data_IF_281946947417
#
_entry.id   IF_281946947417
#
_cell.length_a   1.000
_cell.length_b   1.000
_cell.length_c   1.000
_cell.angle_alpha   90.00
_cell.angle_beta   90.00
_cell.angle_gamma   90.00
#
_symmetry.space_group_name_H-M   'P 1'
#
loop_
_entity.id
_entity.type
_entity.pdbx_description
1 polymer ?
#
# COMPACT_ATOMS: atom_id res chain seq x y z
N UNK A 1 8.50 5.65 -19.11
CA UNK A 1 8.31 5.89 -18.24
C UNK A 1 7.50 5.84 -17.09
N UNK A 2 7.66 6.63 -15.99
CA UNK A 2 6.80 5.71 -15.09
C UNK A 2 5.74 6.79 -15.34
N UNK A 3 4.31 6.35 -14.65
CA UNK A 3 2.91 6.80 -14.67
C UNK A 3 3.02 7.81 -13.62
N UNK A 4 2.06 8.79 -14.32
CA UNK A 4 1.90 9.62 -13.26
C UNK A 4 1.36 9.07 -12.09
N UNK A 5 0.74 8.55 -11.81
CA UNK A 5 0.26 7.47 -10.34
C UNK A 5 0.76 6.63 -9.99
N UNK A 6 1.68 6.29 -10.70
CA UNK A 6 2.90 5.37 -9.19
C UNK A 6 3.76 6.58 -8.67
N UNK A 7 4.06 7.95 -9.60
CA UNK A 7 4.46 9.07 -8.53
C UNK A 7 3.76 9.55 -7.63
N UNK A 8 2.37 9.66 -7.68
CA UNK A 8 1.35 10.46 -6.73
C UNK A 8 1.01 9.30 -5.77
N UNK A 9 1.54 8.06 -5.69
CA UNK A 9 0.83 6.75 -4.82
C UNK A 9 2.77 6.69 -4.23
N UNK A 10 4.05 6.64 -4.26
CA UNK A 10 5.12 6.95 -4.13
C UNK A 10 5.21 7.97 -3.38
N UNK A 11 4.70 9.61 -3.88
CA UNK A 11 4.96 10.51 -2.73
C UNK A 11 4.29 10.80 -1.75
N UNK A 12 2.62 10.12 -1.85
CA UNK A 12 2.35 9.97 -0.91
C UNK A 12 2.53 8.62 0.69
N UNK A 13 3.20 7.28 0.22
CA UNK A 13 3.54 6.81 0.71
C UNK A 13 4.79 6.87 1.59
N UNK A 14 5.70 7.99 1.31
CA UNK A 14 6.63 8.42 1.29
C UNK A 14 6.43 9.99 2.34
N UNK A 15 5.34 9.83 2.92
CA UNK A 15 4.79 11.00 3.70
C UNK A 15 5.11 12.75 2.78
N UNK A 16 4.87 12.75 1.54
CA UNK A 16 4.85 13.96 1.05
C UNK A 16 3.43 14.47 1.10
N UNK A 17 3.41 15.62 2.32
CA UNK A 17 1.98 16.14 2.74
C UNK A 17 1.36 17.64 1.64
N UNK A 18 2.22 17.80 0.53
CA UNK A 18 1.98 18.44 -0.92
C UNK A 18 0.81 17.36 -1.38
N UNK A 19 1.77 16.04 -1.62
CA UNK A 19 0.71 15.27 -2.35
C UNK A 19 -0.25 14.70 -1.97
N UNK A 20 -0.46 14.36 -0.66
CA UNK A 20 -1.71 14.04 0.27
C UNK A 20 -2.40 14.86 0.52
N UNK A 21 -2.39 16.36 0.42
CA UNK A 21 -3.14 17.59 0.55
C UNK A 21 -3.86 17.24 -0.73
N UNK A 22 -3.18 17.47 -1.60
CA UNK A 22 -4.00 17.38 -3.67
C UNK A 22 -5.07 15.88 -3.43
N UNK A 23 -4.67 15.06 -3.55
CA UNK A 23 -5.53 13.69 -3.18
C UNK A 23 -6.42 13.91 -2.10
N UNK A 24 -6.25 14.26 -1.10
CA UNK A 24 -7.30 14.58 -0.11
C UNK A 24 -8.37 15.62 -0.21
N UNK A 25 -8.12 16.48 -1.05
CA UNK A 25 -9.07 17.71 -1.25
C UNK A 25 -10.61 17.67 -1.18
N UNK A 26 -10.82 16.31 -1.73
CA UNK A 26 -12.00 15.71 -2.21
C UNK A 26 -12.78 14.86 -0.81
N UNK A 27 -11.72 13.94 0.11
CA UNK A 27 -12.08 13.23 0.71
C UNK A 27 -12.58 13.79 2.02
N UNK A 28 -13.42 13.07 3.18
CA UNK A 28 -14.19 13.87 4.32
C UNK A 28 -13.07 13.76 5.23
N UNK A 29 -13.47 14.79 6.63
CA UNK A 29 -12.23 14.95 7.57
C UNK A 29 -11.77 13.32 7.91
N UNK A 30 -12.50 12.40 8.25
CA UNK A 30 -11.68 11.18 8.93
C UNK A 30 -10.89 10.84 7.77
N UNK A 31 -11.50 10.74 6.90
CA UNK A 31 -10.78 9.90 5.57
C UNK A 31 -9.19 10.65 5.14
N UNK A 32 -9.06 12.18 5.58
CA UNK A 32 -8.35 12.81 5.67
C UNK A 32 -7.14 12.47 6.67
N UNK A 33 -7.44 12.93 7.39
CA UNK A 33 -7.08 12.31 9.27
C UNK A 33 -5.95 11.03 8.73
N UNK A 34 -7.02 10.26 8.51
CA UNK A 34 -6.74 8.49 8.28
C UNK A 34 -5.29 8.52 6.79
N UNK A 35 -5.25 9.25 6.10
CA UNK A 35 -4.37 9.67 5.25
C UNK A 35 -3.22 9.92 5.34
N UNK A 36 -3.60 11.34 6.49
CA UNK A 36 -2.36 12.18 6.90
C UNK A 36 -1.34 11.09 8.45
N UNK A 37 -1.81 9.83 8.57
CA UNK A 37 -1.07 9.65 9.38
C UNK A 37 0.08 8.78 8.74
N UNK A 38 -0.02 8.41 7.53
CA UNK A 38 1.67 8.02 6.71
C UNK A 38 2.97 8.97 7.05
N UNK A 39 2.53 10.51 7.56
CA UNK A 39 3.40 11.28 7.87
C UNK A 39 4.43 11.32 8.98
N UNK A 40 3.63 10.15 10.23
CA UNK A 40 3.98 9.81 10.98
C UNK A 40 5.07 8.60 11.41
N UNK A 41 4.71 7.93 9.90
CA UNK A 41 5.58 6.46 10.34
C UNK A 41 5.46 6.22 8.09
N UNK A 42 6.69 7.00 7.54
CA UNK A 42 6.36 7.17 6.46
C UNK A 42 7.19 5.67 5.96
N UNK A 43 7.02 5.16 4.57
CA UNK A 43 7.60 4.54 4.08
C UNK A 43 8.71 4.79 3.42
N UNK A 44 10.46 4.13 3.11
CA UNK A 44 11.46 4.60 2.15
C UNK A 44 10.83 3.42 0.79
N UNK A 45 10.23 4.51 -0.07
CA UNK A 45 9.77 4.05 -1.44
C UNK A 45 10.55 4.06 -2.51
N UNK A 46 11.25 3.39 -3.27
CA UNK A 46 11.92 3.15 -4.26
C UNK A 46 11.14 2.30 -5.79
N UNK A 47 11.54 2.83 -7.06
CA UNK A 47 10.88 2.24 -8.31
C UNK A 47 12.01 0.70 -8.45
N UNK A 48 11.07 -0.21 -8.52
CA UNK A 48 11.57 -1.54 -8.97
C UNK A 48 12.37 -1.20 -10.37
N UNK A 49 13.49 -2.03 -10.72
CA UNK A 49 14.42 -1.70 -12.17
C UNK A 49 13.18 -2.66 -13.12
N UNK A 50 13.35 -1.91 -13.77
CA UNK A 50 12.42 -1.89 -15.28
C UNK A 50 13.10 -3.50 -16.26
N UNK A 51 13.86 -4.22 -15.91
CA UNK A 51 14.56 -4.89 -16.85
C UNK A 51 14.50 -6.73 -16.96
N UNK A 52 13.82 -7.41 -15.80
CA UNK A 52 13.40 -8.52 -15.47
C UNK A 52 12.81 -9.23 -13.75
N UNK A 53 12.48 -8.31 -13.59
CA UNK A 53 12.04 -8.75 -12.00
C UNK A 53 10.74 -8.20 -12.04
N UNK A 54 9.95 -9.46 -12.90
CA UNK A 54 8.48 -10.00 -12.91
C UNK A 54 7.37 -9.78 -11.65
N UNK A 55 7.90 -10.17 -10.58
CA UNK A 55 7.59 -10.30 -9.44
C UNK A 55 7.94 -8.97 -8.06
N UNK A 56 8.33 -8.28 -8.74
CA UNK A 56 8.61 -7.44 -7.44
C UNK A 56 7.98 -6.09 -7.86
N UNK A 57 6.87 -5.95 -8.91
CA UNK A 57 5.93 -4.52 -9.41
C UNK A 57 6.45 -3.34 -9.44
N UNK A 58 5.70 -2.66 -9.39
CA UNK A 58 6.57 -1.43 -9.62
C UNK A 58 7.37 0.14 -8.77
N UNK A 59 6.76 -0.70 -7.87
CA UNK A 59 7.31 0.11 -6.51
C UNK A 59 7.75 -0.83 -5.64
N UNK A 60 8.82 -0.80 -4.37
CA UNK A 60 8.98 -1.28 -3.42
C UNK A 60 8.71 -0.09 -2.30
N UNK A 61 7.46 -0.49 -1.32
CA UNK A 61 8.02 0.31 0.04
C UNK A 61 8.42 -0.36 1.08
N UNK A 62 9.10 0.06 1.71
CA UNK A 62 10.02 0.03 3.35
C UNK A 62 9.90 0.67 4.09
N UNK A 63 9.77 0.17 5.24
CA UNK A 63 9.96 0.54 6.17
C UNK A 63 10.15 -0.22 7.60
N UNK A 64 10.86 -0.16 8.72
CA UNK A 64 11.91 -1.50 9.27
C UNK A 64 11.37 -2.00 10.17
N UNK A 65 9.84 -2.37 9.99
CA UNK A 65 8.76 -3.42 10.09
C UNK A 65 8.27 -4.22 9.24
N UNK A 66 8.31 -3.92 7.92
CA UNK A 66 7.64 -4.53 6.73
C UNK A 66 7.99 -3.96 5.34
N UNK A 67 7.79 -4.87 4.04
CA UNK A 67 8.21 -4.30 3.16
C UNK A 67 6.93 -4.78 2.46
N UNK A 68 6.63 -4.25 1.25
CA UNK A 68 5.79 -4.39 0.20
C UNK A 68 6.31 -3.63 -1.30
N UNK A 69 6.36 -5.34 -1.78
CA UNK A 69 6.79 -4.93 -3.36
C UNK A 69 5.14 -4.65 -4.26
N UNK A 70 4.75 -3.64 -4.93
CA UNK A 70 3.62 -3.06 -5.34
C UNK A 70 3.84 -2.50 -6.85
N UNK A 71 2.88 -3.59 -7.30
CA UNK A 71 2.11 -3.21 -8.87
C UNK A 71 0.74 -2.37 -8.85
N UNK A 72 1.40 -1.02 -9.76
CA UNK A 72 0.48 -0.02 -9.82
C UNK A 72 -0.22 -0.17 -10.86
N UNK A 73 -2.10 -0.02 -10.81
CA UNK A 73 -2.72 -0.17 -11.81
C UNK A 73 -3.37 1.06 -11.98
N UNK A 74 -3.84 1.51 -13.51
CA UNK A 74 -4.71 2.78 -13.08
C UNK A 74 -5.68 2.54 -14.58
N UNK A 75 -7.15 3.02 -14.31
CA UNK A 75 -7.87 2.94 -15.16
C UNK A 75 -9.39 3.36 -15.11
N UNK A 76 -10.01 3.52 -16.39
CA UNK A 76 -11.27 4.36 -15.99
C UNK A 76 -12.15 3.38 -15.51
N UNK A 77 -12.08 1.78 -16.18
CA UNK A 77 -13.17 0.91 -15.68
C UNK A 77 -12.79 0.48 -13.83
N UNK A 78 -14.09 0.36 -13.60
CA UNK A 78 -14.11 -0.35 -11.68
C UNK A 78 -13.36 -1.72 -11.47
N UNK A 79 -13.45 -2.69 -13.09
CA UNK A 79 -12.99 -3.95 -13.35
C UNK A 79 -11.93 -4.08 -14.04
N UNK A 80 -10.89 -4.92 -13.76
CA UNK A 80 -10.05 -5.37 -15.20
C UNK A 80 -9.48 -6.89 -14.56
N UNK A 81 -9.84 -7.71 -15.20
CA UNK A 81 -9.83 -8.85 -15.35
C UNK A 81 -8.01 -9.00 -15.67
N UNK A 82 -7.12 -9.70 -14.83
CA UNK A 82 -6.17 -10.55 -15.21
C UNK A 82 -5.90 -10.92 -16.03
N UNK A 83 -5.73 -11.11 -17.71
CA UNK A 83 -5.31 -11.77 -18.51
C UNK A 83 -3.87 -11.49 -19.20
N UNK A 84 -3.53 -12.62 -20.20
CA UNK A 84 -1.88 -12.34 -21.00
C UNK A 84 -0.74 -11.90 -20.21
N UNK A 85 -0.65 -11.09 -20.13
CA UNK A 85 0.69 -10.15 -19.53
C UNK A 85 0.60 -10.19 -18.31
N UNK A 86 -0.69 -9.86 -18.12
CA UNK A 86 -0.99 -9.48 -16.42
C UNK A 86 -1.41 -10.32 -15.76
N UNK A 87 -1.45 -11.37 -16.05
CA UNK A 87 -1.89 -12.60 -15.21
C UNK A 87 -0.55 -13.30 -14.86
N UNK A 88 0.35 -13.57 -16.25
CA UNK A 88 2.04 -13.64 -15.77
C UNK A 88 2.63 -12.85 -14.79
N UNK A 89 2.36 -11.60 -14.78
CA UNK A 89 2.71 -10.82 -14.08
C UNK A 89 1.95 -10.67 -11.78
N UNK A 90 1.02 -11.30 -12.51
CA UNK A 90 0.24 -12.08 -11.20
C UNK A 90 0.96 -13.28 -10.41
N UNK A 91 1.29 -13.93 -11.66
CA UNK A 91 2.06 -15.35 -11.09
C UNK A 91 3.60 -15.15 -10.35
N UNK A 92 4.22 -14.14 -11.45
CA UNK A 92 5.59 -14.19 -11.03
C UNK A 92 5.11 -13.02 -9.45
N UNK A 93 4.46 -12.44 -9.40
CA UNK A 93 4.54 -11.48 -7.96
C UNK A 93 4.37 -12.71 -6.69
N UNK A 94 3.18 -14.00 -7.13
CA UNK A 94 2.72 -15.03 -6.38
C UNK A 94 4.00 -15.72 -5.51
N UNK A 95 4.93 -16.20 -7.35
CA UNK A 95 5.64 -16.80 -6.66
C UNK A 95 7.00 -16.03 -6.20
N UNK A 96 7.09 -14.46 -6.07
CA UNK A 96 8.02 -13.84 -5.39
C UNK A 96 7.42 -13.76 -3.96
N UNK A 97 6.13 -13.65 -3.77
CA UNK A 97 5.83 -13.50 -2.51
C UNK A 97 6.43 -14.58 -1.57
N UNK A 98 6.18 -16.10 -2.15
CA UNK A 98 5.95 -17.30 -2.07
C UNK A 98 7.61 -17.55 -1.54
N UNK A 99 8.65 -17.50 -1.84
CA UNK A 99 9.97 -17.00 -2.34
C UNK A 99 10.66 -16.40 -1.32
N UNK A 100 9.88 -14.93 -0.82
CA UNK A 100 10.50 -13.98 -0.21
C UNK A 100 9.69 -13.33 1.63
N UNK A 101 8.64 -14.30 1.63
CA UNK A 101 7.71 -14.41 2.77
C UNK A 101 7.02 -12.71 2.92
N UNK A 102 7.57 -11.73 1.89
CA UNK A 102 6.72 -10.57 1.38
C UNK A 102 5.32 -10.95 0.85
N UNK A 103 4.28 -9.81 1.26
CA UNK A 103 3.10 -9.60 0.72
C UNK A 103 3.27 -8.64 -0.57
N UNK A 104 3.14 -8.82 -1.29
CA UNK A 104 2.84 -8.25 -3.22
C UNK A 104 1.56 -7.82 -3.32
N UNK A 105 1.62 -6.18 -3.11
CA UNK A 105 0.15 -6.00 -3.06
C UNK A 105 -0.05 -5.05 -4.70
N UNK A 106 -1.61 -5.03 -5.24
CA UNK A 106 -1.76 -4.59 -5.93
C UNK A 106 -1.71 -2.81 -5.58
N UNK A 107 -1.79 -1.72 -5.95
CA UNK A 107 -2.61 -0.73 -6.29
C UNK A 107 -3.30 0.06 -6.92
N UNK A 108 -4.76 -0.31 -6.93
CA UNK A 108 -5.57 0.35 -7.83
C UNK A 108 -5.35 1.26 -8.07
N UNK A 109 -5.91 2.84 -9.01
CA UNK A 109 -6.35 4.17 -9.47
C UNK A 109 -6.90 4.01 -10.07
N UNK A 110 -8.61 4.57 -9.50
CA UNK A 110 -9.93 5.01 -10.59
C UNK A 110 -9.44 6.37 -11.28
N UNK A 111 -9.53 6.61 -12.43
CA UNK A 111 -9.62 7.75 -12.80
C UNK A 111 -10.71 8.60 -12.82
N UNK A 112 -11.10 9.98 -12.43
CA UNK A 112 -12.30 10.32 -12.88
C UNK A 112 -13.16 10.50 -11.58
N UNK A 113 -12.12 9.82 -10.39
CA UNK A 113 -13.39 9.41 -9.32
C UNK A 113 -13.09 10.39 -8.08
N UNK A 114 -13.15 11.46 -7.57
CA UNK A 114 -13.51 11.89 -6.00
C UNK A 114 -13.58 10.98 -4.85
N UNK A 115 -12.82 11.84 -3.96
CA UNK A 115 -12.41 11.16 -2.80
C UNK A 115 -11.07 10.00 -2.90
N UNK A 116 -10.84 9.16 -1.97
CA UNK A 116 -10.26 7.94 -2.00
C UNK A 116 -10.63 7.66 -3.37
N UNK A 117 -9.44 7.45 -3.92
CA UNK A 117 -9.49 7.17 -5.37
C UNK A 117 -8.64 5.55 -5.48
N UNK A 118 -7.88 5.25 -4.26
CA UNK A 118 -6.58 4.41 -4.47
C UNK A 118 -7.73 2.92 -4.31
N UNK A 119 -7.13 1.50 -4.10
CA UNK A 119 -8.01 0.50 -3.75
C UNK A 119 -6.48 -0.35 -4.07
N UNK A 120 -6.18 -0.85 -2.25
CA UNK A 120 -4.98 -1.96 -2.31
C UNK A 120 -5.68 -3.54 -2.39
N UNK A 121 -5.13 -4.28 -2.98
CA UNK A 121 -5.63 -5.75 -2.74
C UNK A 121 -3.91 -6.38 -2.27
N UNK A 122 -4.18 -7.55 -1.80
CA UNK A 122 -2.58 -8.64 -1.29
C UNK A 122 -3.09 -9.56 -2.32
N UNK A 123 -1.85 -10.04 -2.99
CA UNK A 123 -1.33 -11.14 -3.74
C UNK A 123 -1.91 -12.22 -2.62
N UNK A 124 -2.29 -13.13 -2.67
CA UNK A 124 -2.80 -14.30 -1.40
C UNK A 124 -1.39 -15.51 -1.71
N UNK A 125 -0.72 -15.22 -0.77
CA UNK A 125 0.35 -16.51 -0.37
C UNK A 125 0.63 -16.95 0.77
N UNK A 126 0.44 -17.88 1.04
CA UNK A 126 0.48 -18.93 2.19
C UNK A 126 1.65 -18.89 3.42
N UNK A 127 2.76 -18.39 3.10
CA UNK A 127 3.87 -17.98 4.22
C UNK A 127 4.44 -16.94 4.72
N UNK A 128 3.16 -16.15 4.59
CA UNK A 128 3.22 -14.75 5.87
C UNK A 128 3.55 -15.16 7.17
N UNK A 129 4.61 -14.69 7.62
CA UNK A 129 4.81 -14.27 8.91
C UNK A 129 4.55 -13.10 9.88
N UNK A 130 4.35 -12.76 11.48
CA UNK A 130 4.89 -11.88 12.45
C UNK A 130 3.72 -10.79 11.67
N UNK A 131 4.06 -9.57 11.24
CA UNK A 131 3.18 -8.48 11.24
C UNK A 131 2.59 -8.56 10.13
N UNK A 132 3.19 -9.22 9.25
CA UNK A 132 2.39 -9.70 7.44
C UNK A 132 1.30 -10.38 7.58
N UNK A 133 0.85 -11.44 8.15
CA UNK A 133 0.29 -12.69 8.79
C UNK A 133 -1.18 -11.84 9.17
N UNK A 134 -0.42 -10.64 9.98
CA UNK A 134 -2.23 -10.31 11.02
C UNK A 134 -2.44 -9.10 10.20
N UNK A 135 -1.81 -8.74 9.20
CA UNK A 135 -2.43 -7.68 8.01
C UNK A 135 -3.13 -8.03 6.96
N UNK A 136 -2.74 -9.38 6.79
CA UNK A 136 -3.42 -10.15 5.37
C UNK A 136 -4.61 -10.19 5.90
N UNK A 137 -4.85 -10.73 7.12
CA UNK A 137 -6.89 -10.55 7.70
C UNK A 137 -7.20 -9.36 7.32
N UNK A 138 -6.65 -7.88 7.12
CA UNK A 138 -7.51 -7.08 7.22
C UNK A 138 -7.50 -6.09 5.51
N UNK A 139 -6.43 -6.65 4.61
CA UNK A 139 -6.14 -6.24 2.94
C UNK A 139 -7.02 -7.47 2.24
N UNK A 140 -8.05 -6.95 1.63
CA UNK A 140 -8.77 -8.09 1.22
C UNK A 140 -7.49 -8.37 -0.42
N UNK A 141 -7.66 -10.15 -0.70
CA UNK A 141 -7.36 -10.69 -1.61
C UNK A 141 -7.95 -10.39 -2.81
N UNK A 142 -7.11 -10.51 -4.09
CA UNK A 142 -8.15 -9.85 -5.38
C UNK A 142 -8.65 -11.41 -5.55
N UNK A 143 -10.45 -10.17 -6.05
CA UNK A 143 -11.26 -11.21 -6.08
C UNK A 143 -11.61 -12.13 -7.23
N UNK A 144 -12.00 -13.29 -7.63
CA UNK A 144 -12.13 -14.31 -8.63
C UNK A 144 -13.13 -13.85 -9.53
N UNK A 145 -12.73 -14.23 -10.71
CA UNK A 145 -14.11 -13.39 -11.58
C UNK A 145 -14.87 -15.27 -11.82
N UNK A 146 -16.02 -15.25 -12.67
CA UNK A 146 -16.80 -16.07 -12.84
C UNK A 146 -15.89 -17.78 -13.56
N UNK A 147 -14.81 -17.10 -14.09
CA UNK A 147 -14.25 -17.44 -14.99
C UNK A 147 -12.86 -18.61 -14.02
N UNK A 148 -12.86 -18.17 -12.84
CA UNK A 148 -11.59 -18.53 -11.96
C UNK A 148 -10.49 -17.93 -12.11
N UNK A 149 -9.89 -16.56 -12.53
CA UNK A 149 -9.46 -16.04 -13.08
C UNK A 149 -9.34 -14.86 -11.87
N UNK A 150 -8.24 -14.36 -11.05
CA UNK A 150 -7.97 -13.57 -10.63
C UNK A 150 -8.55 -11.79 -11.12
N UNK A 151 -9.03 -11.12 -10.72
CA UNK A 151 -9.35 -9.64 -11.26
C UNK A 151 -9.40 -8.47 -10.28
N UNK A 152 -8.81 -7.34 -10.77
CA UNK A 152 -9.51 -5.83 -9.81
C UNK A 152 -10.64 -5.90 -9.95
N UNK A 153 -11.60 -5.54 -8.96
CA UNK A 153 -12.39 -4.69 -8.38
C UNK A 153 -12.40 -4.24 -7.51
N UNK A 154 -12.84 -2.32 -8.03
CA UNK A 154 -12.42 -1.60 -7.56
C UNK A 154 -12.90 -0.95 -5.95
N UNK A 155 -14.26 -1.62 -6.09
CA UNK A 155 -15.22 -1.70 -4.92
C UNK A 155 -15.12 -2.85 -3.93
N UNK A 156 -14.65 -3.62 -4.18
CA UNK A 156 -13.70 -4.87 -3.33
C UNK A 156 -12.56 -4.41 -2.16
N UNK A 157 -11.73 -3.61 -3.04
CA UNK A 157 -10.51 -3.31 -2.56
C UNK A 157 -10.24 -2.38 -1.31
N UNK A 158 -9.15 -2.33 -0.30
CA UNK A 158 -9.00 -1.80 0.62
C UNK A 158 -8.59 -0.10 0.35
N UNK A 159 -9.60 0.91 0.99
CA UNK A 159 -9.29 2.27 0.36
C UNK A 159 -7.73 2.59 1.19
N UNK A 160 -6.91 3.42 0.40
CA UNK A 160 -6.01 3.73 0.49
C UNK A 160 -5.38 4.83 2.48
N UNK A 161 -6.90 5.49 2.37
CA UNK A 161 -7.17 5.79 3.62
C UNK A 161 -6.58 4.58 5.04
N UNK A 162 -7.43 3.47 4.38
CA UNK A 162 -8.06 2.62 5.71
C UNK A 162 -6.60 2.22 5.61
N UNK A 163 -5.94 1.57 4.86
CA UNK A 163 -4.58 1.17 4.69
C UNK A 163 -3.73 1.41 5.35
N UNK A 164 -3.35 3.17 5.57
CA UNK A 164 -2.41 4.03 5.69
C UNK A 164 -2.77 4.14 7.90
N UNK A 165 -4.28 4.35 7.80
CA UNK A 165 -4.50 4.20 9.52
C UNK A 165 -3.92 2.66 9.95
N UNK A 166 -3.96 1.73 9.71
CA UNK A 166 -3.72 0.16 10.15
C UNK A 166 -2.06 -0.09 9.91
N UNK A 167 -1.27 0.69 9.18
CA UNK A 167 0.20 0.87 9.07
C UNK A 167 0.87 2.14 10.07
N UNK A 168 -0.15 3.06 9.83
CA UNK A 168 1.08 4.17 10.05
C UNK A 168 0.33 5.53 11.41
N UNK A 169 -1.01 4.28 12.08
CA UNK A 169 -1.42 5.33 13.05
C UNK A 169 -1.07 4.87 14.38
N UNK A 170 -0.49 6.18 14.44
CA UNK A 170 0.41 6.04 16.30
C UNK A 170 -0.37 5.16 17.51
N UNK A 171 -0.20 3.87 17.48
CA UNK A 171 -0.98 3.71 18.75
C UNK A 171 -0.11 4.39 19.86
N UNK A 172 -0.83 3.67 21.05
CA UNK A 172 -0.61 4.33 22.75
C UNK A 172 0.85 3.56 22.73
N UNK A 173 1.26 1.94 22.44
CA UNK A 173 1.93 1.58 22.65
C UNK A 173 3.23 1.46 22.03
N UNK A 174 2.92 2.27 21.05
CA UNK A 174 4.45 2.65 20.31
C UNK A 174 5.73 3.59 20.75
N UNK A 175 4.79 3.90 22.13
CA UNK A 175 5.41 5.14 22.99
C UNK A 175 6.48 3.96 23.83
N UNK A 176 7.79 4.89 23.24
CA UNK A 176 8.98 4.36 24.10
C UNK A 176 9.29 4.64 25.19
N UNK A 177 9.39 4.28 26.81
CA UNK A 177 9.63 4.59 27.86
C UNK A 177 10.98 5.45 28.23
N UNK A 178 11.82 5.25 27.08
CA UNK A 178 12.72 5.74 27.26
C UNK A 178 12.91 7.57 26.48
N UNK A 179 11.80 7.94 26.25
CA UNK A 179 11.54 9.11 25.72
C UNK A 179 10.67 10.01 26.49
N UNK A 180 10.43 9.65 26.98
CA UNK A 180 9.64 10.44 28.59
C UNK A 180 10.77 10.54 29.65
N UNK A 181 11.57 9.41 29.98
CA UNK A 181 12.84 10.15 30.52
C UNK A 181 13.79 10.93 30.48
N UNK A 182 14.03 11.34 29.14
CA UNK A 182 15.08 12.21 29.01
C UNK A 182 13.98 14.04 28.29
N UNK A 183 12.58 13.41 28.53
CA UNK A 183 12.45 14.69 28.44
C UNK A 183 12.14 15.50 29.73
N UNK A 184 11.79 14.85 30.78
CA UNK A 184 12.19 14.73 32.14
C UNK A 184 13.29 15.22 32.85
N UNK A 185 14.30 14.71 32.15
CA UNK A 185 16.10 15.41 32.49
C UNK A 185 16.38 16.47 32.38
N UNK A 186 15.32 17.14 30.99
CA UNK A 186 15.64 18.46 30.09
C UNK A 186 14.87 19.88 30.92
N UNK A 187 14.22 19.36 31.87
CA UNK A 187 13.38 20.37 32.52
C UNK A 187 13.88 20.44 33.71
N UNK A 188 14.52 19.79 33.79
CA UNK A 188 15.50 19.98 35.37
C UNK A 188 17.03 20.86 35.36
N UNK A 189 17.21 21.94 34.74
CA UNK A 189 17.95 22.79 34.65
C UNK A 189 17.71 24.05 34.49
#
# INVERSE_FOLDING_TARGET
>A
MSSSYERELRRVLSGDEKTINAISRSCNPLEKLQLFSVTNKPFLVVRAAGSGMEGSGDLVALRGDICFPIEVKSTKSKKLYLSGRTKTQYLSMLNEGEKTGLMPLYAHRLKGVRGDSWRIFRVETNNLKGKLMILARRIPKLPISNQGNPMIDWEQGLPLHKFLSYLCQERKDDFNPIDSITQNMATKT
#
